data_IF_271104544635
#
_entry.id   IF_271104544635
#
_cell.length_a   1.000
_cell.length_b   1.000
_cell.length_c   1.000
_cell.angle_alpha   90.00
_cell.angle_beta   90.00
_cell.angle_gamma   90.00
#
_symmetry.space_group_name_H-M   'P 1'
#
loop_
_entity.id
_entity.type
_entity.pdbx_description
1 polymer ?
#
# COMPACT_ATOMS: atom_id res chain seq x y z
N UNK A 1 3.68 -19.46 33.78
CA UNK A 1 3.27 -19.59 32.07
C UNK A 1 4.71 -19.86 31.31
N UNK A 2 4.29 -20.84 30.80
CA UNK A 2 6.13 -21.52 29.45
C UNK A 2 5.93 -20.12 28.23
N UNK A 3 6.62 -19.70 28.82
CA UNK A 3 7.05 -18.60 27.25
C UNK A 3 6.99 -20.01 26.10
N UNK A 4 6.60 -20.17 25.61
CA UNK A 4 6.60 -20.96 23.96
C UNK A 4 7.79 -20.12 23.05
N UNK A 5 8.47 -21.06 22.85
CA UNK A 5 9.68 -20.62 21.90
C UNK A 5 9.24 -19.88 20.54
N UNK A 6 9.29 -18.59 20.21
CA UNK A 6 8.88 -18.45 19.08
C UNK A 6 9.04 -19.45 17.70
N UNK A 7 8.16 -19.20 16.78
CA UNK A 7 8.29 -20.33 15.60
C UNK A 7 9.18 -20.13 14.92
N UNK A 8 10.00 -20.88 14.47
CA UNK A 8 11.95 -21.34 13.70
C UNK A 8 11.19 -20.28 12.46
N UNK A 9 10.01 -20.42 11.64
CA UNK A 9 9.30 -19.61 10.42
C UNK A 9 9.01 -18.58 10.47
N UNK A 10 8.12 -18.09 12.07
CA UNK A 10 8.59 -16.66 11.68
C UNK A 10 9.54 -16.01 12.32
N UNK A 11 10.63 -16.01 12.94
CA UNK A 11 11.92 -15.83 13.09
C UNK A 11 12.82 -15.82 11.53
N UNK A 12 12.47 -16.78 10.79
CA UNK A 12 12.80 -16.94 9.39
C UNK A 12 12.66 -15.59 8.39
N UNK A 13 11.31 -15.36 8.59
CA UNK A 13 10.64 -13.98 7.87
C UNK A 13 11.16 -12.97 8.34
N UNK A 14 11.13 -12.68 9.68
CA UNK A 14 11.45 -11.52 10.04
C UNK A 14 12.84 -11.15 10.19
N UNK A 15 13.81 -12.08 10.01
CA UNK A 15 15.27 -11.98 9.42
C UNK A 15 15.39 -11.49 8.14
N UNK A 16 14.61 -12.15 7.17
CA UNK A 16 14.16 -11.58 5.71
C UNK A 16 13.91 -10.13 5.71
N UNK A 17 12.88 -10.08 6.49
CA UNK A 17 11.97 -8.46 6.53
C UNK A 17 13.31 -7.71 7.06
N UNK A 18 14.29 -7.99 7.94
CA UNK A 18 15.50 -7.28 8.62
C UNK A 18 16.31 -6.81 7.09
N UNK A 19 16.67 -8.02 6.68
CA UNK A 19 17.92 -7.95 5.59
C UNK A 19 17.12 -7.00 4.19
N UNK A 20 15.93 -6.85 3.72
CA UNK A 20 15.07 -5.82 2.85
C UNK A 20 15.30 -4.57 3.89
N UNK A 21 15.00 -4.58 5.01
CA UNK A 21 14.82 -3.37 5.56
C UNK A 21 16.34 -3.01 5.58
N UNK A 22 17.17 -3.46 5.78
CA UNK A 22 18.90 -2.83 5.59
C UNK A 22 19.61 -2.49 4.01
N UNK A 23 19.04 -3.51 3.43
CA UNK A 23 19.00 -3.22 1.56
C UNK A 23 18.67 -2.12 1.07
N UNK A 24 17.33 -1.81 1.88
CA UNK A 24 16.09 -1.04 1.35
C UNK A 24 16.76 0.62 2.08
N UNK A 25 17.43 0.70 2.95
CA UNK A 25 17.02 2.02 3.44
C UNK A 25 17.77 3.18 3.38
N UNK A 26 18.67 3.56 2.17
CA UNK A 26 19.66 4.68 1.69
C UNK A 26 18.06 4.59 0.69
N UNK A 27 17.44 3.82 0.10
CA UNK A 27 16.17 3.98 -0.71
C UNK A 27 14.89 4.85 0.41
N UNK A 28 14.72 4.07 1.26
CA UNK A 28 13.85 4.55 2.34
C UNK A 28 13.85 6.07 3.11
N UNK A 29 15.46 6.09 3.19
CA UNK A 29 15.54 7.63 3.69
C UNK A 29 15.61 8.96 2.85
N UNK A 30 15.93 8.45 1.36
CA UNK A 30 15.07 9.03 0.55
C UNK A 30 13.88 9.41 0.10
N UNK A 31 13.08 8.88 0.13
CA UNK A 31 11.55 8.92 0.03
C UNK A 31 11.16 9.61 0.95
N UNK A 32 12.12 9.35 2.21
CA UNK A 32 11.17 10.18 3.56
C UNK A 32 11.53 11.72 3.43
N UNK A 33 12.82 11.72 2.61
CA UNK A 33 13.14 12.99 2.92
C UNK A 33 12.71 13.89 1.73
N UNK A 34 12.18 12.74 0.73
CA UNK A 34 11.30 13.56 -0.34
C UNK A 34 9.45 14.14 -0.27
N UNK A 35 9.14 13.08 1.05
CA UNK A 35 7.89 13.39 1.37
C UNK A 35 7.88 14.32 1.74
N UNK A 36 8.68 14.33 2.56
CA UNK A 36 8.67 15.86 3.83
C UNK A 36 9.10 17.12 3.03
N UNK A 37 9.63 17.38 1.61
CA UNK A 37 9.91 18.37 1.10
C UNK A 37 8.54 18.41 0.57
N UNK A 38 7.84 17.76 -0.41
CA UNK A 38 6.94 17.74 -0.62
C UNK A 38 5.90 18.17 -0.06
N UNK A 39 5.11 17.69 1.08
CA UNK A 39 4.30 17.82 2.22
C UNK A 39 4.64 18.95 2.43
N UNK A 40 6.13 19.64 2.43
CA UNK A 40 6.23 21.11 3.77
C UNK A 40 5.47 20.85 4.67
N UNK A 41 6.27 19.61 5.54
CA UNK A 41 5.09 19.43 6.74
C UNK A 41 5.81 20.60 7.88
N UNK A 42 7.37 21.50 7.60
CA UNK A 42 7.01 22.45 8.34
C UNK A 42 6.14 23.79 8.48
N UNK A 43 5.39 23.82 7.01
CA UNK A 43 4.61 24.94 7.28
C UNK A 43 3.18 24.26 7.91
N UNK A 44 2.98 22.87 7.73
CA UNK A 44 1.67 22.46 8.82
C UNK A 44 2.00 22.53 10.10
N UNK A 45 3.00 22.59 10.50
CA UNK A 45 3.78 22.51 12.46
C UNK A 45 3.38 23.64 12.88
N UNK A 46 3.75 24.68 12.30
CA UNK A 46 3.89 26.07 12.72
C UNK A 46 2.71 27.09 12.19
N UNK A 47 1.65 27.41 13.72
CA UNK A 47 1.17 28.92 13.17
C UNK A 47 1.33 29.87 12.75
N UNK A 48 2.46 30.20 12.15
CA UNK A 48 3.09 31.55 11.84
C UNK A 48 4.75 31.21 11.43
N UNK A 49 4.61 31.20 10.26
CA UNK A 49 6.08 31.06 9.28
C UNK A 49 6.12 32.42 9.44
N UNK A 50 7.57 32.81 9.97
CA UNK A 50 8.40 34.05 10.33
C UNK A 50 8.42 34.24 8.15
N UNK A 51 8.26 35.61 7.89
CA UNK A 51 8.68 35.76 6.51
C UNK A 51 9.68 35.34 5.86
N UNK A 52 10.90 35.16 6.57
CA UNK A 52 12.38 34.25 6.62
C UNK A 52 12.40 32.68 6.29
N UNK A 53 10.92 31.91 6.42
CA UNK A 53 10.80 30.95 5.85
C UNK A 53 10.03 30.51 5.03
N UNK A 54 9.86 31.03 4.17
CA UNK A 54 8.76 31.04 2.95
C UNK A 54 9.88 30.48 1.99
N UNK A 55 9.34 28.86 1.20
CA UNK A 55 10.42 28.44 0.50
C UNK A 55 9.54 28.70 -0.82
N UNK A 56 10.15 28.21 -1.68
CA UNK A 56 9.61 28.16 -3.11
C UNK A 56 9.23 26.70 -3.44
N UNK A 57 7.91 26.46 -3.49
CA UNK A 57 7.48 25.02 -3.72
C UNK A 57 7.58 24.37 -4.85
N UNK A 58 8.74 23.99 -5.79
CA UNK A 58 8.50 24.31 -7.01
C UNK A 58 8.79 22.68 -6.97
N UNK A 59 9.49 21.89 -6.10
CA UNK A 59 8.77 20.42 -6.13
C UNK A 59 7.58 20.03 -5.91
N UNK A 60 6.66 20.42 -5.09
CA UNK A 60 5.31 20.36 -4.93
C UNK A 60 4.79 20.58 -6.85
N UNK A 61 4.78 21.84 -7.08
CA UNK A 61 4.35 22.37 -8.58
C UNK A 61 4.70 21.61 -9.27
N UNK A 62 5.93 21.23 -9.69
CA UNK A 62 6.35 20.54 -10.87
C UNK A 62 5.91 19.16 -10.60
N UNK A 63 5.90 18.55 -9.39
CA UNK A 63 4.66 16.98 -9.16
C UNK A 63 3.44 17.23 -9.45
N UNK A 64 3.38 18.19 -9.46
CA UNK A 64 1.60 18.31 -9.86
C UNK A 64 1.45 18.78 -11.04
N UNK A 65 2.06 18.86 -12.00
CA UNK A 65 2.00 19.18 -13.00
C UNK A 65 2.21 17.88 -13.41
N UNK A 66 3.43 16.86 -13.47
CA UNK A 66 3.21 15.89 -13.82
C UNK A 66 2.43 15.17 -13.46
N UNK A 67 1.91 14.56 -12.32
CA UNK A 67 0.99 13.84 -11.76
C UNK A 67 -0.28 14.51 -13.13
N UNK A 68 -0.37 15.72 -13.23
CA UNK A 68 -1.63 15.72 -14.60
C UNK A 68 -1.51 15.41 -15.44
N UNK A 69 -0.47 15.73 -15.93
CA UNK A 69 0.12 14.91 -17.57
C UNK A 69 0.15 13.60 -17.26
N UNK A 70 0.68 12.42 -16.52
CA UNK A 70 0.26 11.56 -16.38
C UNK A 70 -0.87 10.94 -16.49
N UNK A 71 -1.73 11.09 -15.06
CA UNK A 71 -3.20 10.76 -14.95
C UNK A 71 -4.39 11.97 -14.74
N UNK A 72 -4.34 12.33 -16.27
CA UNK A 72 -5.41 12.65 -16.80
C UNK A 72 -6.51 12.54 -16.72
N UNK A 73 -6.85 10.96 -17.16
CA UNK A 73 -8.24 10.29 -17.04
C UNK A 73 -7.59 8.81 -16.65
N UNK A 74 -8.98 8.80 -16.06
CA UNK A 74 -8.76 7.17 -15.46
C UNK A 74 -9.05 6.18 -16.76
N UNK A 75 -7.70 5.42 -16.28
CA UNK A 75 -7.96 4.16 -17.61
C UNK A 75 -8.88 3.01 -17.85
N UNK A 76 -9.15 3.62 -18.97
CA UNK A 76 -10.41 2.48 -19.17
C UNK A 76 -9.81 1.22 -19.67
N UNK A 77 -10.34 -0.08 -19.28
CA UNK A 77 -10.11 -1.48 -19.90
C UNK A 77 -10.58 -1.50 -21.05
N UNK A 78 -9.61 -1.95 -22.12
CA UNK A 78 -9.36 -2.82 -23.44
C UNK A 78 -9.29 -3.85 -23.64
N UNK A 79 -10.79 -4.93 -23.79
CA UNK A 79 -10.47 -6.49 -23.55
C UNK A 79 -10.49 -6.34 -25.07
N UNK A 80 -9.84 -7.21 -25.97
CA UNK A 80 -9.19 -7.69 -26.92
C UNK A 80 -9.52 -9.42 -26.94
N UNK A 81 -10.08 -10.15 -27.76
CA UNK A 81 -9.77 -11.57 -28.78
C UNK A 81 -8.70 -11.51 -28.50
N UNK A 82 -7.81 -12.55 -28.11
CA UNK A 82 -6.23 -12.68 -28.57
C UNK A 82 -6.23 -13.36 -30.06
N UNK A 83 -7.09 -13.90 -30.51
CA UNK A 83 -6.75 -15.02 -31.77
C UNK A 83 -7.92 -13.86 -32.73
N UNK A 84 -7.27 -13.60 -33.41
CA UNK A 84 -7.75 -12.54 -35.10
C UNK A 84 -8.38 -13.66 -35.59
N UNK A 85 -8.98 -14.76 -35.62
CA UNK A 85 -10.19 -15.18 -36.89
C UNK A 85 -11.49 -14.76 -36.31
N UNK A 86 -11.82 -13.73 -37.53
CA UNK A 86 -13.28 -13.15 -37.34
C UNK A 86 -14.07 -14.48 -37.22
N UNK A 87 -14.22 -15.13 -37.38
CA UNK A 87 -15.74 -16.16 -37.04
C UNK A 87 -15.64 -16.24 -35.63
N UNK A 88 -14.54 -16.11 -34.88
CA UNK A 88 -14.92 -16.50 -33.38
C UNK A 88 -15.74 -15.70 -32.45
N UNK A 89 -17.21 -15.70 -32.76
CA UNK A 89 -18.66 -14.78 -32.22
C UNK A 89 -18.17 -14.92 -30.66
N UNK A 90 -17.88 -16.16 -30.16
CA UNK A 90 -18.16 -16.65 -28.58
C UNK A 90 -16.81 -15.46 -27.99
N UNK A 91 -15.49 -15.62 -28.32
CA UNK A 91 -14.46 -14.75 -28.15
C UNK A 91 -14.62 -13.54 -28.09
N UNK A 92 -15.22 -13.06 -28.96
CA UNK A 92 -15.81 -11.27 -29.18
C UNK A 92 -16.81 -11.26 -28.06
N UNK A 93 -17.92 -12.12 -27.54
CA UNK A 93 -19.03 -11.45 -26.89
C UNK A 93 -18.05 -11.63 -25.06
N UNK A 94 -17.51 -12.54 -25.33
CA UNK A 94 -16.54 -12.94 -23.88
C UNK A 94 -15.66 -11.70 -23.69
N UNK A 95 -15.01 -11.16 -24.53
CA UNK A 95 -14.25 -9.85 -24.14
C UNK A 95 -15.15 -8.55 -24.44
N UNK A 96 -16.26 -8.74 -24.58
CA UNK A 96 -17.09 -7.23 -24.23
C UNK A 96 -17.38 -7.76 -23.05
N UNK A 97 -18.17 -8.64 -22.69
CA UNK A 97 -18.51 -8.97 -21.10
C UNK A 97 -17.39 -8.66 -19.81
N UNK A 98 -16.22 -9.10 -20.73
CA UNK A 98 -15.01 -9.04 -19.22
C UNK A 98 -14.59 -7.91 -19.22
N UNK A 99 -14.26 -6.74 -20.12
CA UNK A 99 -14.71 -5.38 -20.35
C UNK A 99 -15.41 -4.30 -19.67
N UNK A 100 -16.74 -4.98 -19.93
CA UNK A 100 -17.82 -4.03 -18.90
C UNK A 100 -18.28 -4.87 -17.21
N UNK A 101 -17.64 -5.89 -17.11
CA UNK A 101 -17.23 -6.51 -15.66
C UNK A 101 -16.64 -5.88 -14.85
N UNK A 102 -14.90 -5.57 -15.77
CA UNK A 102 -13.86 -4.92 -15.24
C UNK A 102 -14.24 -2.92 -15.16
N UNK A 103 -14.65 -2.69 -16.55
CA UNK A 103 -15.20 -1.56 -15.93
C UNK A 103 -16.36 -0.60 -14.67
N UNK A 104 -16.99 -2.20 -14.68
CA UNK A 104 -18.14 -2.25 -13.68
C UNK A 104 -17.38 -2.31 -12.00
N UNK A 105 -16.28 -2.54 -12.31
CA UNK A 105 -14.97 -2.59 -10.75
C UNK A 105 -14.66 -1.38 -10.48
N UNK A 106 -14.30 -0.87 -11.55
CA UNK A 106 -13.24 0.17 -11.31
C UNK A 106 -14.65 1.20 -10.88
N UNK A 107 -15.64 1.29 -11.63
CA UNK A 107 -16.35 2.66 -11.35
C UNK A 107 -16.70 2.15 -9.67
N UNK A 108 -16.73 1.19 -9.37
CA UNK A 108 -17.63 0.63 -8.38
C UNK A 108 -16.75 0.81 -6.73
N UNK A 109 -15.75 0.32 -7.09
CA UNK A 109 -14.93 0.25 -6.26
C UNK A 109 -13.54 1.18 -5.63
N UNK A 110 -13.97 2.44 -6.13
CA UNK A 110 -13.17 3.67 -6.07
C UNK A 110 -11.17 3.59 -6.54
N UNK A 111 -11.64 3.03 -7.36
CA UNK A 111 -10.00 2.80 -8.14
C UNK A 111 -9.94 3.92 -8.90
N UNK A 112 -10.19 4.79 -8.67
CA UNK A 112 -9.83 6.19 -9.23
C UNK A 112 -8.62 7.14 -8.10
N UNK A 113 -9.25 7.26 -6.93
CA UNK A 113 -8.59 7.94 -5.95
C UNK A 113 -7.10 6.67 -5.52
N UNK A 114 -7.56 5.26 -5.46
CA UNK A 114 -6.71 4.02 -5.34
C UNK A 114 -5.27 4.10 -6.48
N UNK A 115 -5.56 4.50 -7.52
CA UNK A 115 -4.90 4.93 -9.20
C UNK A 115 -3.69 6.46 -8.59
N UNK A 116 -4.74 6.88 -8.55
CA UNK A 116 -4.08 8.80 -7.86
C UNK A 116 -3.18 8.65 -6.97
N UNK A 117 -3.23 7.71 -5.87
CA UNK A 117 -2.61 7.89 -4.48
C UNK A 117 -1.66 6.80 -4.97
N UNK A 118 -1.07 5.95 -6.19
CA UNK A 118 -0.23 5.14 -6.39
C UNK A 118 0.81 5.82 -7.15
N UNK A 119 0.21 6.77 -7.90
CA UNK A 119 0.76 7.82 -8.94
C UNK A 119 1.30 8.89 -8.08
N UNK A 120 0.80 9.63 -7.22
CA UNK A 120 0.94 10.11 -6.03
C UNK A 120 2.77 9.48 -5.26
N UNK A 121 2.69 8.53 -5.23
CA UNK A 121 3.93 8.05 -4.66
C UNK A 121 4.48 7.57 -5.67
N UNK A 122 4.63 7.63 -6.43
CA UNK A 122 5.46 6.70 -7.87
C UNK A 122 6.25 7.96 -8.03
N UNK A 123 5.77 9.16 -7.99
CA UNK A 123 6.29 10.68 -8.48
C UNK A 123 7.04 11.46 -7.25
N UNK A 124 6.52 10.87 -5.98
CA UNK A 124 7.27 11.62 -4.90
C UNK A 124 8.43 10.58 -4.11
N UNK A 125 8.10 9.46 -3.90
CA UNK A 125 8.90 8.64 -3.36
C UNK A 125 9.60 7.35 -4.40
N UNK A 126 9.41 7.68 -5.77
CA UNK A 126 9.94 6.63 -6.86
C UNK A 126 8.95 5.41 -6.84
N UNK A 127 8.48 4.97 -5.88
CA UNK A 127 7.41 3.65 -5.45
C UNK A 127 5.88 3.67 -5.73
N UNK A 128 5.23 3.81 -6.86
CA UNK A 128 3.75 3.38 -6.84
C UNK A 128 3.50 1.54 -6.94
N UNK A 129 2.29 1.18 -5.88
CA UNK A 129 2.21 0.34 -5.68
C UNK A 129 0.32 -0.06 -5.33
N UNK A 130 -0.14 -0.66 -6.62
CA UNK A 130 -1.60 -1.12 -5.40
C UNK A 130 -2.01 -2.50 -5.85
N UNK A 131 -2.85 -3.76 -5.16
CA UNK A 131 -2.75 -4.61 -4.62
C UNK A 131 -4.23 -5.25 -5.00
N UNK A 132 -4.67 -6.03 -5.72
CA UNK A 132 -6.03 -6.54 -5.96
C UNK A 132 -6.01 -8.09 -4.36
N UNK A 133 -7.11 -7.23 -4.31
CA UNK A 133 -7.92 -8.13 -3.00
C UNK A 133 -9.33 -8.46 -3.56
N UNK A 134 -9.97 -9.66 -2.74
CA UNK A 134 -10.87 -10.07 -3.21
C UNK A 134 -11.78 -10.47 -1.82
N UNK A 135 -13.15 -8.88 -1.76
CA UNK A 135 -13.76 -8.91 -0.86
C UNK A 135 -14.92 -9.62 -0.82
N UNK A 136 -15.21 -10.64 -0.03
CA UNK A 136 -16.23 -11.50 0.25
C UNK A 136 -17.36 -11.33 1.61
N UNK A 137 -18.11 -10.73 1.07
CA UNK A 137 -19.63 -10.93 1.74
C UNK A 137 -19.77 -12.21 2.35
N UNK A 138 -20.29 -11.96 3.27
CA UNK A 138 -20.83 -13.41 4.05
C UNK A 138 -21.78 -13.20 4.79
N UNK A 139 -23.19 -13.69 4.82
CA UNK A 139 -24.31 -13.60 5.51
C UNK A 139 -24.83 -15.04 6.39
N UNK A 140 -25.26 -14.38 7.68
CA UNK A 140 -25.68 -15.72 7.99
C UNK A 140 -26.48 -16.18 7.53
N UNK A 141 -27.28 -17.29 6.95
CA UNK A 141 -27.93 -18.28 6.50
C UNK A 141 -28.65 -19.09 7.44
N UNK A 142 -30.05 -19.31 7.45
CA UNK A 142 -30.90 -20.45 7.99
C UNK A 142 -30.73 -21.61 7.08
N UNK A 143 -30.27 -22.62 7.82
CA UNK A 143 -30.11 -23.56 7.35
C UNK A 143 -31.53 -24.74 7.13
N UNK A 144 -31.87 -24.75 5.60
CA UNK A 144 -33.24 -25.16 5.16
C UNK A 144 -33.23 -26.43 5.25
N UNK A 145 -34.07 -27.67 5.73
CA UNK A 145 -34.42 -28.77 5.10
C UNK A 145 -34.99 -28.88 3.93
N UNK A 146 -34.10 -29.55 3.21
CA UNK A 146 -34.56 -29.83 2.46
C UNK A 146 -36.01 -30.48 1.66
N UNK A 147 -36.11 -31.44 3.16
CA UNK A 147 -37.50 -32.23 2.60
C UNK A 147 -38.99 -31.01 2.73
N UNK A 148 -39.26 -30.32 3.68
CA UNK A 148 -40.51 -29.57 4.02
C UNK A 148 -39.83 -28.11 4.21
N UNK A 149 -38.79 -27.61 3.44
CA UNK A 149 -38.28 -26.06 3.40
C UNK A 149 -38.38 -25.43 4.74
N UNK A 150 -38.41 -25.87 5.59
CA UNK A 150 -38.15 -25.06 7.46
C UNK A 150 -36.78 -25.00 7.77
N UNK A 151 -37.19 -23.92 8.28
CA UNK A 151 -35.81 -23.52 8.80
C UNK A 151 -35.20 -24.80 9.87
N UNK A 152 -34.22 -25.34 9.97
CA UNK A 152 -33.82 -26.76 11.11
C UNK A 152 -33.31 -25.76 12.67
N UNK A 153 -33.82 -26.25 13.22
CA UNK A 153 -34.13 -25.30 14.73
C UNK A 153 -33.49 -26.39 15.77
N UNK A 154 -32.55 -25.91 16.25
CA UNK A 154 -31.80 -26.83 17.33
C UNK A 154 -31.80 -25.99 18.76
N UNK A 155 -32.44 -26.66 19.56
CA UNK A 155 -32.52 -26.00 20.99
C UNK A 155 -33.60 -25.03 20.65
N UNK A 156 -34.20 -24.93 20.04
CA UNK A 156 -35.02 -23.28 19.80
C UNK A 156 -34.58 -22.35 18.80
N UNK A 157 -33.03 -22.14 18.65
CA UNK A 157 -32.66 -21.46 18.07
C UNK A 157 -32.44 -22.06 16.33
N UNK A 158 -32.69 -21.02 15.22
CA UNK A 158 -32.72 -21.45 13.90
C UNK A 158 -31.08 -22.59 13.59
N UNK A 159 -30.50 -22.97 12.96
CA UNK A 159 -29.34 -23.52 12.83
C UNK A 159 -28.94 -22.21 11.51
N UNK A 160 -27.83 -21.84 11.88
CA UNK A 160 -27.41 -21.16 10.56
C UNK A 160 -26.13 -21.22 9.94
N UNK A 161 -25.96 -21.33 8.90
CA UNK A 161 -24.32 -21.03 8.38
C UNK A 161 -24.14 -20.51 7.63
N UNK A 162 -22.65 -19.99 7.57
CA UNK A 162 -21.99 -18.81 6.55
C UNK A 162 -22.11 -19.16 5.47
N UNK A 163 -23.26 -18.09 4.63
CA UNK A 163 -23.06 -18.82 3.26
C UNK A 163 -22.42 -17.29 2.36
N UNK A 164 -21.46 -17.47 1.48
CA UNK A 164 -21.18 -16.10 0.50
C UNK A 164 -21.97 -15.45 -0.10
N UNK A 165 -22.16 -14.36 -0.32
CA UNK A 165 -23.30 -13.74 -1.01
C UNK A 165 -22.97 -13.01 -2.10
N UNK A 166 -21.43 -11.99 -1.72
CA UNK A 166 -21.03 -11.98 -2.64
C UNK A 166 -19.42 -11.91 -2.80
N UNK A 167 -18.63 -11.74 -3.98
CA UNK A 167 -17.06 -11.44 -3.94
C UNK A 167 -17.26 -10.35 -4.88
N UNK A 168 -16.71 -9.78 -4.78
CA UNK A 168 -16.21 -8.47 -5.62
C UNK A 168 -14.16 -8.17 -5.44
N UNK A 169 -13.85 -8.22 -6.71
CA UNK A 169 -12.26 -8.17 -6.99
C UNK A 169 -12.36 -6.05 -6.86
N UNK A 170 -11.33 -5.78 -5.58
CA UNK A 170 -10.77 -4.60 -5.66
C UNK A 170 -9.77 -3.89 -5.66
N UNK A 171 -9.32 -3.01 -6.11
CA UNK A 171 -8.00 -2.67 -6.07
C UNK A 171 -7.87 -1.56 -5.44
N UNK A 172 -6.99 -2.35 -4.05
CA UNK A 172 -6.29 -1.06 -3.18
C UNK A 172 -4.86 -0.74 -3.13
N UNK A 173 -4.81 0.67 -3.07
CA UNK A 173 -3.59 0.77 -2.95
C UNK A 173 -2.67 1.02 -1.91
N UNK A 174 -1.44 1.05 -2.28
CA UNK A 174 -0.51 0.33 -1.01
C UNK A 174 0.85 1.15 -0.76
N UNK A 175 0.53 1.85 0.61
CA UNK A 175 1.52 3.07 0.72
C UNK A 175 2.81 2.31 0.64
N UNK A 176 3.93 3.26 0.07
CA UNK A 176 5.43 2.51 -0.10
C UNK A 176 6.33 2.69 1.07
N UNK A 177 5.81 2.20 2.40
CA UNK A 177 6.23 2.55 3.32
C UNK A 177 5.94 1.18 3.61
N UNK A 178 4.44 0.62 3.62
CA UNK A 178 4.00 -0.67 3.80
C UNK A 178 4.09 -1.72 2.98
N UNK A 179 4.86 -1.49 1.71
CA UNK A 179 5.34 -2.31 0.62
C UNK A 179 6.94 -2.67 1.06
N UNK A 180 7.05 -4.22 0.94
CA UNK A 180 8.38 -4.86 0.59
C UNK A 180 8.35 -5.73 -0.07
N UNK A 181 9.75 -6.28 -1.00
CA UNK A 181 10.16 -6.95 -1.64
C UNK A 181 11.36 -7.34 -1.52
N UNK A 182 11.74 -8.46 -2.14
CA UNK A 182 12.99 -9.43 -2.00
C UNK A 182 14.00 -8.20 -2.89
N UNK A 183 15.27 -8.36 -2.39
CA UNK A 183 16.54 -7.45 -2.97
C UNK A 183 16.42 -8.18 -3.77
N UNK A 184 16.24 -7.64 -5.23
CA UNK A 184 16.82 -8.64 -6.75
C UNK A 184 17.62 -7.87 -7.86
N UNK A 185 18.41 -8.31 -8.27
CA UNK A 185 18.68 -7.60 -10.22
C UNK A 185 17.26 -7.21 -10.66
N UNK A 186 16.48 -8.11 -10.59
CA UNK A 186 15.78 -8.19 -11.71
C UNK A 186 14.21 -9.01 -11.37
N UNK A 187 12.87 -7.91 -11.73
CA UNK A 187 11.93 -8.33 -10.65
C UNK A 187 11.63 -9.90 -11.24
N UNK A 188 11.78 -10.23 -11.88
CA UNK A 188 11.24 -11.37 -12.27
C UNK A 188 11.73 -12.65 -11.22
N UNK A 189 12.63 -12.41 -10.81
CA UNK A 189 13.47 -13.11 -9.37
C UNK A 189 13.13 -12.85 -8.10
N UNK A 190 12.11 -11.86 -7.92
CA UNK A 190 11.77 -11.71 -6.29
C UNK A 190 10.53 -12.92 -6.52
N UNK A 191 11.03 -13.50 -4.88
CA UNK A 191 10.61 -15.00 -4.52
C UNK A 191 9.32 -14.30 -3.78
N UNK A 192 9.50 -13.75 -3.23
CA UNK A 192 8.56 -12.80 -1.64
C UNK A 192 8.69 -11.23 -2.01
N UNK A 193 7.27 -11.15 -1.63
CA UNK A 193 6.62 -9.33 -1.26
C UNK A 193 5.90 -9.49 -0.61
N UNK A 194 5.94 -8.35 0.69
CA UNK A 194 4.89 -8.27 1.89
C UNK A 194 4.32 -7.20 2.23
N UNK A 195 3.58 -7.22 2.51
CA UNK A 195 2.28 -5.60 3.08
C UNK A 195 2.48 -5.85 4.38
N UNK A 196 2.57 -4.47 5.30
CA UNK A 196 2.18 -4.10 6.29
C UNK A 196 0.89 -3.83 6.50
N UNK A 197 0.10 -4.19 8.11
CA UNK A 197 -1.46 -3.97 8.12
C UNK A 197 -1.43 -3.66 9.27
N UNK A 198 -1.41 -2.28 9.94
CA UNK A 198 -1.72 -1.38 11.05
C UNK A 198 -2.96 -2.05 11.82
N UNK A 199 -3.02 -2.71 12.82
CA UNK A 199 -4.29 -2.90 13.53
C UNK A 199 -4.52 -2.70 14.90
N UNK A 200 -4.81 -1.81 15.74
CA UNK A 200 -5.50 -2.30 17.35
C UNK A 200 -5.74 -3.41 17.84
N UNK A 201 -5.37 -3.49 18.76
CA UNK A 201 -5.38 -5.34 19.60
C UNK A 201 -6.46 -5.51 19.69
N UNK A 202 -7.96 -4.91 19.79
CA UNK A 202 -9.24 -5.90 19.68
C UNK A 202 -9.19 -5.55 18.57
N UNK A 203 -8.95 -5.20 17.59
CA UNK A 203 -9.25 -5.82 15.82
C UNK A 203 -8.27 -6.72 16.18
N UNK A 204 -7.45 -6.93 16.00
CA UNK A 204 -6.17 -7.85 15.30
C UNK A 204 -6.91 -9.56 16.49
N UNK A 205 -6.93 -9.05 17.91
CA UNK A 205 -7.65 -10.52 18.72
C UNK A 205 -8.76 -10.56 17.83
N UNK A 206 -10.16 -10.16 17.61
CA UNK A 206 -11.12 -10.57 17.01
C UNK A 206 -11.19 -11.03 15.56
N UNK A 207 -10.00 -10.48 14.66
CA UNK A 207 -9.79 -10.99 13.08
C UNK A 207 -9.36 -12.46 13.48
N UNK A 208 -8.29 -12.41 13.97
CA UNK A 208 -7.58 -14.28 13.81
C UNK A 208 -7.69 -14.59 15.19
N UNK A 209 -8.61 -14.71 16.09
CA UNK A 209 -8.84 -15.37 17.48
C UNK A 209 -7.71 -15.34 18.56
N UNK A 210 -6.67 -14.81 18.09
CA UNK A 210 -5.59 -15.19 18.98
C UNK A 210 -5.61 -14.17 20.11
N UNK A 211 -4.84 -14.34 20.89
CA UNK A 211 -4.36 -13.50 22.20
C UNK A 211 -3.17 -12.89 22.22
N UNK A 212 -2.79 -11.21 22.70
CA UNK A 212 -1.47 -10.61 22.41
C UNK A 212 -1.00 -11.11 23.68
N UNK A 213 0.07 -10.93 23.94
CA UNK A 213 0.90 -10.65 24.97
C UNK A 213 0.65 -9.63 26.02
N UNK A 214 0.17 -9.28 27.41
CA UNK A 214 -0.70 -8.22 28.13
C UNK A 214 0.42 -6.82 27.81
N UNK A 215 1.71 -7.21 28.47
CA UNK A 215 3.01 -6.92 27.83
C UNK A 215 3.43 -6.14 26.54
N UNK A 216 2.94 -6.60 25.30
CA UNK A 216 3.21 -6.28 24.01
C UNK A 216 2.92 -5.04 23.98
N UNK A 217 3.56 -4.26 23.66
CA UNK A 217 3.94 -2.52 23.54
C UNK A 217 3.44 -2.67 21.87
N UNK A 218 2.52 -2.28 21.47
CA UNK A 218 2.27 -1.70 19.42
C UNK A 218 3.14 -0.32 19.69
N UNK A 219 3.79 -0.69 18.49
CA UNK A 219 4.46 0.82 17.62
C UNK A 219 3.10 2.10 17.23
N UNK A 220 3.63 2.84 17.88
CA UNK A 220 2.43 3.92 17.25
C UNK A 220 2.74 3.72 15.42
N UNK A 221 1.50 3.82 15.01
CA UNK A 221 1.01 3.48 13.33
C UNK A 221 2.22 3.81 12.71
N UNK A 222 2.90 3.52 12.04
CA UNK A 222 4.14 3.86 11.16
C UNK A 222 4.05 4.49 9.98
N UNK A 223 2.28 5.36 9.86
CA UNK A 223 1.97 5.79 8.81
C UNK A 223 0.66 7.37 9.03
N UNK A 224 0.58 6.82 10.48
CA UNK A 224 -0.28 8.03 11.01
C UNK A 224 0.55 9.35 10.77
N UNK A 225 0.29 10.74 10.33
CA UNK A 225 1.00 11.72 10.47
C UNK A 225 0.48 12.54 12.34
N UNK A 226 -0.27 11.43 12.65
CA UNK A 226 -0.47 12.06 13.97
C UNK A 226 0.15 11.44 15.21
N UNK A 227 0.78 12.31 16.10
CA UNK A 227 1.65 11.83 16.93
C UNK A 227 1.04 10.34 17.65
N UNK A 228 1.40 9.57 17.89
CA UNK A 228 1.91 8.33 18.77
C UNK A 228 0.69 8.54 19.67
N UNK A 229 1.10 9.64 20.92
CA UNK A 229 0.56 10.11 21.96
C UNK A 229 -1.17 9.87 22.21
N UNK A 230 -1.32 10.31 20.86
CA UNK A 230 -3.24 10.47 20.76
C UNK A 230 -4.04 9.28 20.65
N UNK A 231 -3.26 8.24 19.44
CA UNK A 231 -4.35 6.98 19.46
C UNK A 231 -3.65 5.54 19.90
N UNK A 232 -4.40 5.03 20.45
CA UNK A 232 -4.50 3.30 20.69
C UNK A 232 -3.04 3.04 19.93
N UNK A 233 -1.67 1.98 20.46
CA UNK A 233 -1.47 1.57 20.06
C UNK A 233 -1.27 0.17 18.87
N UNK A 234 -0.81 0.58 17.61
CA UNK A 234 -1.20 -0.25 16.54
C UNK A 234 -0.20 -1.13 16.65
N UNK A 235 -0.04 -2.38 16.55
CA UNK A 235 0.24 -3.62 15.71
C UNK A 235 0.87 -4.04 14.15
N UNK A 236 1.87 -4.31 14.07
CA UNK A 236 2.15 -4.50 12.40
C UNK A 236 1.89 -5.88 12.07
N UNK A 237 0.90 -5.95 11.45
CA UNK A 237 0.95 -7.28 10.60
C UNK A 237 1.59 -7.70 9.33
N UNK A 238 2.70 -8.26 9.31
CA UNK A 238 2.91 -8.67 7.93
C UNK A 238 2.43 -9.68 7.16
N UNK A 239 1.77 -9.42 5.80
CA UNK A 239 1.15 -10.22 4.87
C UNK A 239 2.47 -10.39 3.99
N UNK A 240 2.76 -12.28 3.94
CA UNK A 240 4.25 -11.97 3.10
C UNK A 240 3.10 -13.58 2.43
N UNK A 241 3.61 -12.93 0.92
CA UNK A 241 3.58 -14.03 -0.50
C UNK A 241 4.87 -14.41 -0.39
N UNK A 242 4.88 -15.89 -0.38
CA UNK A 242 6.22 -16.56 -0.94
C UNK A 242 5.19 -17.26 -2.26
N UNK A 243 6.16 -16.50 -3.09
CA UNK A 243 5.74 -17.53 -4.73
C UNK A 243 6.05 -18.42 -4.45
N UNK A 244 7.36 -18.93 -4.29
CA UNK A 244 8.16 -20.55 -3.89
C UNK A 244 7.41 -21.63 -3.80
N UNK A 245 6.76 -21.50 -2.05
CA UNK A 245 5.84 -22.30 -1.64
C UNK A 245 4.04 -21.79 -2.13
N UNK A 246 4.16 -21.28 -3.15
CA UNK A 246 2.53 -20.42 -3.12
C UNK A 246 1.95 -20.31 -2.04
N UNK A 247 2.12 -19.79 -1.07
CA UNK A 247 1.76 -19.82 0.26
C UNK A 247 1.86 -17.84 1.03
N UNK A 248 0.70 -17.57 1.64
CA UNK A 248 0.59 -16.05 2.43
C UNK A 248 0.67 -16.50 3.59
N UNK A 249 2.06 -15.69 4.16
CA UNK A 249 2.23 -16.13 5.76
C UNK A 249 1.51 -14.85 6.39
N UNK A 250 0.69 -15.00 7.54
CA UNK A 250 0.73 -13.91 8.07
C UNK A 250 1.49 -14.25 9.81
N UNK A 251 2.29 -12.91 9.97
CA UNK A 251 3.63 -12.71 11.34
C UNK A 251 2.94 -11.10 11.72
N UNK A 252 2.90 -11.20 13.14
CA UNK A 252 3.26 -10.00 13.99
C UNK A 252 4.28 -9.83 14.93
N UNK A 253 4.61 -8.35 14.69
CA UNK A 253 5.66 -8.31 15.30
C UNK A 253 5.31 -8.83 17.39
N UNK A 254 4.58 -8.59 17.67
CA UNK A 254 4.11 -8.96 18.90
C UNK A 254 3.59 -10.38 19.51
N UNK A 255 3.69 -10.67 18.47
CA UNK A 255 2.78 -12.61 18.81
C UNK A 255 3.94 -13.60 18.23
N UNK A 256 4.26 -14.34 19.09
CA UNK A 256 5.38 -15.13 18.84
C UNK A 256 5.32 -16.62 17.94
N UNK A 257 4.42 -16.74 17.56
CA UNK A 257 4.07 -17.54 16.26
C UNK A 257 3.27 -16.97 15.12
N UNK A 258 3.09 -17.92 13.81
CA UNK A 258 2.58 -17.69 12.97
C UNK A 258 1.20 -17.44 12.94
N UNK A 259 0.61 -16.53 12.39
CA UNK A 259 -0.93 -15.92 13.11
C UNK A 259 -1.90 -17.31 11.70
N UNK A 260 -1.50 -16.97 10.37
CA UNK A 260 -2.04 -17.85 9.60
C UNK A 260 -0.98 -17.77 8.67
N UNK A 261 -1.35 -19.09 7.86
CA UNK A 261 -0.94 -19.54 6.63
C UNK A 261 -2.15 -19.87 5.72
N UNK A 262 -2.08 -19.31 4.74
CA UNK A 262 -2.82 -19.54 3.53
C UNK A 262 -2.47 -20.18 2.49
N UNK A 263 -2.78 -21.10 1.37
CA UNK A 263 -2.57 -21.42 0.43
C UNK A 263 -2.61 -20.74 -0.96
N UNK A 264 -2.48 -20.55 -1.78
CA UNK A 264 -2.67 -19.87 -3.00
C UNK A 264 -4.34 -18.87 -3.21
N UNK A 265 -4.60 -17.84 -2.43
CA UNK A 265 -5.70 -17.54 -2.21
C UNK A 265 -6.77 -16.83 -3.27
N UNK A 266 -5.40 -16.14 -4.20
CA UNK A 266 -6.35 -15.80 -5.77
C UNK A 266 -5.94 -16.40 -6.72
N UNK A 267 -5.45 -17.91 -6.44
CA UNK A 267 -5.22 -18.57 -7.78
C UNK A 267 -4.31 -17.83 -9.05
N UNK A 268 -3.94 -16.77 -9.03
CA UNK A 268 -3.22 -16.28 -9.82
C UNK A 268 -2.24 -17.04 -10.75
N UNK A 269 -1.72 -16.95 -12.03
CA UNK A 269 -0.45 -17.32 -12.49
C UNK A 269 0.48 -16.71 -11.98
N UNK A 270 0.67 -15.87 -11.66
CA UNK A 270 2.46 -15.33 -10.98
C UNK A 270 2.29 -15.42 -9.85
N UNK A 271 0.76 -15.88 -8.99
CA UNK A 271 0.81 -15.94 -7.58
C UNK A 271 1.04 -14.52 -7.21
N UNK A 272 1.39 -13.56 -7.40
CA UNK A 272 1.53 -12.31 -6.55
C UNK A 272 0.22 -11.71 -6.62
N UNK A 273 -0.61 -10.77 -5.94
CA UNK A 273 -1.92 -9.93 -5.42
C UNK A 273 -1.60 -8.77 -6.37
N UNK A 274 -0.24 -8.67 -6.95
CA UNK A 274 0.07 -7.01 -7.62
C UNK A 274 1.06 -7.16 -8.78
N UNK A 275 0.75 -6.22 -9.57
CA UNK A 275 1.76 -6.29 -10.70
C UNK A 275 3.53 -6.09 -10.17
N UNK A 276 4.22 -5.89 -10.91
CA UNK A 276 5.09 -4.88 -10.98
C UNK A 276 5.18 -3.70 -10.36
N UNK A 277 5.46 -3.07 -9.32
CA UNK A 277 5.25 -1.93 -9.09
C UNK A 277 5.64 -0.80 -10.07
N UNK A 278 5.65 0.15 -9.69
CA UNK A 278 6.24 1.47 -10.51
C UNK A 278 7.10 1.83 -9.81
N UNK A 279 8.33 1.97 -10.71
CA UNK A 279 9.33 2.45 -9.90
C UNK A 279 10.34 3.18 -10.73
N UNK A 280 10.83 4.79 -9.95
CA UNK A 280 11.47 5.52 -10.59
C UNK A 280 12.90 5.16 -10.87
N UNK A 281 13.31 5.57 -11.31
CA UNK A 281 15.35 5.88 -11.42
C UNK A 281 15.82 4.68 -10.63
N UNK A 282 15.56 3.42 -11.49
CA UNK A 282 15.99 2.34 -11.19
C UNK A 282 17.48 2.35 -11.81
N UNK A 283 18.12 2.93 -10.78
CA UNK A 283 19.75 2.56 -11.71
C UNK A 283 20.69 1.24 -10.81
N UNK A 284 21.49 0.88 -11.66
CA UNK A 284 22.35 -0.18 -11.09
C UNK A 284 21.98 -1.92 -11.01
N UNK A 285 22.59 -2.85 -10.59
CA UNK A 285 22.22 -4.20 -10.64
C UNK A 285 21.02 -4.66 -9.58
N UNK A 286 20.44 -3.33 -8.66
CA UNK A 286 19.47 -3.87 -7.83
C UNK A 286 18.03 -3.15 -8.52
N UNK A 287 16.65 -3.94 -8.08
CA UNK A 287 15.46 -3.30 -8.42
C UNK A 287 15.51 -2.40 -7.35
N UNK A 288 16.16 -1.28 -6.80
CA UNK A 288 15.75 -0.18 -5.74
C UNK A 288 15.40 1.17 -6.60
N UNK A 289 14.52 1.63 -6.34
CA UNK A 289 14.23 2.76 -6.81
C UNK A 289 14.97 4.00 -6.43
N UNK A 290 14.87 5.01 -7.18
CA UNK A 290 15.53 6.21 -7.07
C UNK A 290 14.79 7.51 -6.92
N UNK A 291 14.33 8.39 -5.91
CA UNK A 291 13.08 9.71 -6.01
C UNK A 291 13.96 10.73 -7.03
N UNK A 292 13.07 11.61 -7.77
CA UNK A 292 13.80 12.32 -8.06
C UNK A 292 14.16 13.21 -7.73
N UNK A 293 13.61 13.92 -6.10
CA UNK A 293 13.57 14.94 -5.48
C UNK A 293 15.52 14.47 -5.15
N UNK A 294 16.04 12.98 -4.87
CA UNK A 294 17.33 13.10 -4.76
C UNK A 294 18.10 13.97 -5.80
N UNK A 295 17.89 13.80 -6.86
CA UNK A 295 18.73 14.87 -8.12
C UNK A 295 18.58 16.38 -7.77
N UNK A 296 17.80 17.10 -8.25
CA UNK A 296 17.61 17.96 -8.04
C UNK A 296 17.45 18.85 -6.51
N UNK A 297 17.47 18.06 -5.24
CA UNK A 297 17.47 18.58 -4.21
C UNK A 297 18.45 19.87 -3.72
N UNK A 298 19.77 19.53 -4.26
CA UNK A 298 20.63 20.52 -4.16
C UNK A 298 20.20 22.03 -5.00
N UNK A 299 19.79 22.00 -6.19
CA UNK A 299 19.25 23.01 -6.55
C UNK A 299 17.91 23.66 -6.04
N UNK A 300 17.25 22.77 -5.88
CA UNK A 300 16.27 23.31 -4.75
C UNK A 300 17.00 24.33 -3.67
N UNK A 301 17.77 24.17 -2.81
CA UNK A 301 18.24 24.53 -1.48
C UNK A 301 19.01 25.71 -2.25
N UNK A 302 19.97 26.13 -3.32
CA UNK A 302 20.26 27.38 -3.91
C UNK A 302 19.05 27.80 -4.48
N UNK A 303 17.84 27.85 -5.09
CA UNK A 303 16.64 28.67 -5.30
C UNK A 303 16.36 29.26 -4.40
N UNK A 304 16.36 28.57 -3.36
CA UNK A 304 15.35 29.34 -2.15
C UNK A 304 16.53 30.32 -1.27
N UNK A 305 17.76 29.73 -1.23
CA UNK A 305 18.85 30.60 -0.43
C UNK A 305 19.07 31.60 -1.51
N UNK A 306 18.58 31.40 -3.08
CA UNK A 306 18.96 33.12 -3.90
C UNK A 306 17.55 33.36 -3.88
N UNK A 307 16.55 33.18 -3.64
CA UNK A 307 14.63 33.69 -3.08
C UNK A 307 15.21 34.38 -2.16
N UNK A 308 15.53 33.65 -0.72
CA UNK A 308 15.76 34.83 0.30
C UNK A 308 16.61 35.62 0.41
N UNK A 309 17.91 36.18 -0.09
CA UNK A 309 18.95 37.03 -0.77
C UNK A 309 17.88 38.33 -1.08
N UNK A 310 17.63 37.74 -2.69
CA UNK A 310 16.83 38.85 -3.21
C UNK A 310 15.70 39.24 -2.27
N UNK A 311 14.53 38.67 -1.94
CA UNK A 311 14.35 39.84 -0.93
C UNK A 311 14.72 40.34 0.49
N UNK A 312 15.26 39.59 0.98
CA UNK A 312 16.44 40.93 2.13
C UNK A 312 17.19 42.02 1.23
N UNK A 313 17.41 41.99 0.09
CA UNK A 313 17.93 42.90 -0.41
C UNK A 313 16.87 43.76 -0.94
N UNK A 314 15.63 43.53 -1.44
CA UNK A 314 14.69 44.53 -1.61
C UNK A 314 14.04 44.72 -0.66
N UNK A 315 13.85 44.23 0.71
CA UNK A 315 13.54 45.14 1.72
C UNK A 315 14.45 46.00 2.46
N UNK A 316 15.82 46.20 2.12
CA UNK A 316 16.45 47.24 2.63
C UNK A 316 16.76 48.26 1.00
N UNK A 317 16.28 47.89 0.49
CA UNK A 317 15.98 49.04 -1.06
C UNK A 317 14.61 49.43 -0.42
N UNK A 318 13.74 49.15 0.13
CA UNK A 318 12.42 49.94 0.64
C UNK A 318 13.06 50.75 1.84
N UNK A 319 13.77 50.42 2.46
CA UNK A 319 13.96 51.16 3.96
C UNK A 319 14.64 52.49 3.51
N UNK A 320 15.41 52.46 2.33
CA UNK A 320 16.71 54.03 1.65
C UNK A 320 15.48 54.48 1.14
N UNK A 321 14.32 54.16 0.83
CA UNK A 321 13.39 55.23 -0.34
C UNK A 321 12.48 56.30 0.08
N UNK A 322 12.83 56.30 1.75
CA UNK A 322 12.06 57.35 2.76
C UNK A 322 13.10 58.56 3.09
#
# INVERSE_FOLDING_TARGET
MSEKEPSAEREKWLKRLESEKKAHEVYRRQAKEAERSYYDRSRLANEALTENQQLVPLFWSSTNVLHAALFSRMPRADVRKRNTDVMDGVAKEISLMTERAVTFVQDTTGYDNDAHQAVNDFLVCALGQAKVEMDVETAQVPVINPIDGQPIVLNGEPLTQTKVVSRTLRQRYVHWKNYHWEPTTAWDQVTWMAYDHWMGREELERQFGIKLPEKANGTGGGNSPLKADKYEPQFCVHEIWDKTRREVVLICDAYDDVIETREDPLGLKDFFPSPRPMLANVEGEEVIPKPDFTFIRDMLKLVNLYAKRIRALTDQVKDWGY
#
